data_IF_576981534824
#
_entry.id   IF_576981534824
#
_cell.length_a   1.000
_cell.length_b   1.000
_cell.length_c   1.000
_cell.angle_alpha   90.00
_cell.angle_beta   90.00
_cell.angle_gamma   90.00
#
_symmetry.space_group_name_H-M   'P 1'
#
loop_
_entity.id
_entity.type
_entity.pdbx_description
1 polymer ?
#
# COMPACT_ATOMS: atom_id res chain seq x y z
N UNK A 1 -19.17 1.06 -4.24
CA UNK A 1 -18.46 2.66 -4.31
C UNK A 1 -16.89 2.09 -5.28
N UNK A 2 -16.50 2.99 -6.56
CA UNK A 2 -15.07 2.58 -7.49
C UNK A 2 -14.26 2.77 -6.52
N UNK A 3 -13.64 1.94 -6.64
CA UNK A 3 -12.30 1.53 -6.09
C UNK A 3 -10.95 1.65 -7.25
N UNK A 4 -9.87 2.68 -6.51
CA UNK A 4 -8.75 2.33 -7.09
C UNK A 4 -7.51 1.80 -6.55
N UNK A 5 -7.18 0.76 -7.60
CA UNK A 5 -5.59 0.15 -7.06
C UNK A 5 -4.72 0.75 -7.94
N UNK A 6 -3.29 1.14 -6.92
CA UNK A 6 -2.83 1.39 -7.35
C UNK A 6 -1.58 0.65 -6.94
N UNK A 7 -0.49 0.65 -8.11
CA UNK A 7 0.71 -0.22 -8.39
C UNK A 7 1.99 0.61 -8.54
N UNK A 8 2.64 0.15 -8.66
CA UNK A 8 4.17 1.06 -8.99
C UNK A 8 4.42 1.64 -10.01
N UNK A 9 4.84 2.74 -9.90
CA UNK A 9 5.27 3.81 -11.70
C UNK A 9 6.55 2.91 -12.00
N UNK A 10 6.89 1.72 -11.47
CA UNK A 10 7.91 1.00 -12.50
C UNK A 10 8.51 -0.41 -11.74
N UNK A 11 9.43 -1.27 -11.99
CA UNK A 11 9.62 -2.62 -11.88
C UNK A 11 10.34 -2.61 -10.40
N UNK A 12 9.87 -2.81 -8.94
CA UNK A 12 10.91 -3.09 -7.89
C UNK A 12 10.83 -4.14 -7.37
N UNK A 13 11.57 -4.67 -6.78
CA UNK A 13 11.74 -6.41 -6.47
C UNK A 13 10.41 -6.74 -7.22
N UNK A 14 9.52 -7.31 -6.10
CA UNK A 14 8.36 -8.18 -6.46
C UNK A 14 7.19 -7.40 -5.84
N UNK A 15 6.90 -6.17 -6.12
CA UNK A 15 6.13 -5.19 -6.29
C UNK A 15 5.06 -5.23 -7.08
N UNK A 16 4.01 -5.08 -7.88
CA UNK A 16 3.34 -5.40 -8.98
C UNK A 16 3.52 -4.02 -9.49
N UNK A 17 3.83 -4.10 -10.84
CA UNK A 17 3.22 -3.01 -11.96
C UNK A 17 2.21 -3.28 -12.71
N UNK A 18 1.67 -1.82 -13.50
CA UNK A 18 0.48 -1.76 -14.49
C UNK A 18 0.18 -3.34 -15.02
N UNK A 19 1.02 -3.63 -15.52
CA UNK A 19 1.27 -4.97 -16.43
C UNK A 19 0.75 -6.30 -15.29
N UNK A 20 1.19 -6.46 -14.43
CA UNK A 20 0.44 -7.40 -13.30
C UNK A 20 -0.72 -7.56 -13.07
N UNK A 21 -1.12 -6.15 -13.01
CA UNK A 21 -2.45 -5.68 -12.37
C UNK A 21 -3.66 -6.16 -13.58
N UNK A 22 -3.12 -5.59 -14.68
CA UNK A 22 -3.89 -6.06 -16.02
C UNK A 22 -3.79 -7.56 -16.29
N UNK A 23 -3.13 -8.30 -15.82
CA UNK A 23 -2.88 -9.52 -15.79
C UNK A 23 -3.86 -10.58 -15.28
N UNK A 24 -3.33 -9.60 -14.03
CA UNK A 24 -4.18 -10.47 -12.46
C UNK A 24 -5.66 -10.20 -12.90
N UNK A 25 -6.66 -9.65 -13.67
CA UNK A 25 -7.84 -9.15 -14.30
C UNK A 25 -8.09 -7.93 -13.22
N UNK A 26 -7.39 -6.83 -12.88
CA UNK A 26 -7.64 -5.90 -11.68
C UNK A 26 -8.02 -5.15 -12.09
N UNK A 27 -8.10 -4.78 -13.64
CA UNK A 27 -8.84 -3.59 -14.75
C UNK A 27 -10.44 -3.70 -15.03
N UNK A 28 -10.83 -4.74 -14.71
CA UNK A 28 -12.10 -5.20 -14.47
C UNK A 28 -12.81 -5.25 -13.49
N UNK A 29 -12.14 -4.51 -12.26
CA UNK A 29 -13.33 -4.44 -11.06
C UNK A 29 -12.48 -3.27 -10.39
N UNK A 30 -11.46 -2.76 -10.77
CA UNK A 30 -10.77 -1.02 -9.87
C UNK A 30 -10.29 -0.19 -11.70
N UNK A 31 -10.34 0.67 -10.96
CA UNK A 31 -9.61 1.74 -11.57
C UNK A 31 -8.18 1.51 -11.27
N UNK A 32 -7.43 1.48 -12.31
CA UNK A 32 -5.96 1.11 -12.29
C UNK A 32 -5.05 2.63 -12.41
N UNK A 33 -4.04 3.09 -11.11
CA UNK A 33 -3.43 3.85 -11.70
C UNK A 33 -1.65 3.54 -10.67
N UNK A 34 -1.14 4.30 -10.88
CA UNK A 34 0.47 3.90 -10.29
C UNK A 34 0.75 5.06 -9.28
N UNK A 35 1.51 4.77 -8.14
CA UNK A 35 2.43 6.12 -7.39
C UNK A 35 3.36 6.87 -8.11
N UNK A 36 3.65 6.73 -8.99
CA UNK A 36 4.32 7.74 -10.17
C UNK A 36 5.91 7.22 -9.99
N UNK A 37 6.11 6.36 -8.85
CA UNK A 37 7.45 6.36 -8.42
C UNK A 37 7.88 4.63 -8.46
N UNK A 38 9.37 4.26 -8.78
CA UNK A 38 9.90 2.87 -8.55
C UNK A 38 10.69 2.89 -6.92
N UNK A 39 9.64 2.77 -5.82
CA UNK A 39 10.52 2.97 -4.97
C UNK A 39 9.31 1.39 -3.92
N UNK A 40 10.17 0.87 -2.71
CA UNK A 40 9.06 0.28 -1.86
C UNK A 40 8.52 1.24 -0.80
N UNK A 41 7.38 0.40 -0.58
CA UNK A 41 6.36 1.27 0.46
C UNK A 41 5.96 3.00 0.09
N UNK A 42 5.15 3.33 0.13
CA UNK A 42 4.74 4.79 0.00
C UNK A 42 5.24 5.84 0.28
N UNK A 43 6.84 6.63 0.25
CA UNK A 43 6.73 7.10 0.44
C UNK A 43 6.32 9.03 -0.32
N UNK A 44 4.87 9.15 0.37
CA UNK A 44 4.07 10.16 -0.55
C UNK A 44 4.92 11.31 -0.87
N UNK A 45 5.64 11.97 0.39
CA UNK A 45 6.26 12.92 -1.02
C UNK A 45 7.10 12.87 -2.00
N UNK A 46 7.27 11.64 -2.34
CA UNK A 46 8.19 11.15 -3.92
C UNK A 46 7.14 10.94 -4.69
N UNK A 47 5.94 10.20 -4.56
CA UNK A 47 4.79 9.91 -5.45
C UNK A 47 4.56 11.24 -6.23
N UNK A 48 3.89 10.91 -7.66
CA UNK A 48 3.21 11.51 -7.99
C UNK A 48 2.24 12.89 -7.34
N UNK A 49 2.19 14.01 -7.86
CA UNK A 49 1.00 14.98 -7.28
C UNK A 49 -0.52 14.58 -7.94
N UNK A 50 -0.74 13.42 -8.73
CA UNK A 50 -1.65 12.47 -9.29
C UNK A 50 -1.92 11.67 -8.19
N UNK A 51 -0.94 11.22 -7.74
CA UNK A 51 -1.58 9.93 -6.59
C UNK A 51 -1.86 10.31 -5.18
N UNK A 52 -1.20 11.46 -5.13
CA UNK A 52 -1.10 12.25 -3.78
C UNK A 52 -1.93 12.84 -3.21
N UNK A 53 -2.80 13.32 -4.77
CA UNK A 53 -4.35 14.49 -4.58
C UNK A 53 -5.14 12.55 -4.56
N UNK A 54 -5.26 11.71 -5.09
CA UNK A 54 -5.83 10.42 -4.84
C UNK A 54 -5.95 10.09 -3.61
N UNK A 55 -4.70 10.08 -3.08
CA UNK A 55 -4.32 9.65 -1.33
C UNK A 55 -5.30 9.99 -0.19
N UNK A 56 -5.28 11.82 -0.87
CA UNK A 56 -5.73 12.54 0.03
C UNK A 56 -7.25 12.80 0.07
N UNK A 57 -7.56 12.32 -1.17
CA UNK A 57 -9.18 12.21 -1.11
C UNK A 57 -9.96 11.48 -0.68
N UNK A 58 -8.89 9.99 -0.54
CA UNK A 58 -9.33 8.54 0.31
C UNK A 58 -10.51 9.05 1.43
N UNK A 59 -11.78 8.36 1.22
CA UNK A 59 -12.53 8.00 2.21
C UNK A 59 -11.46 7.18 3.40
N UNK A 60 -11.22 5.96 2.83
CA UNK A 60 -10.59 4.79 3.45
C UNK A 60 -8.95 4.33 2.46
N UNK A 61 -8.61 3.82 2.45
CA UNK A 61 -7.10 3.38 1.95
C UNK A 61 -6.60 1.94 2.68
N UNK A 62 -6.28 1.06 1.73
CA UNK A 62 -6.15 -0.31 2.29
C UNK A 62 -4.78 -0.70 1.92
N UNK A 63 -3.53 0.23 2.98
CA UNK A 63 -2.11 -0.28 2.50
C UNK A 63 -1.90 -1.69 2.73
N UNK A 64 -1.17 -2.15 1.58
CA UNK A 64 -0.71 -3.78 1.52
C UNK A 64 0.71 -4.08 2.00
N UNK A 65 1.46 -4.84 3.08
CA UNK A 65 2.16 -5.64 2.92
C UNK A 65 3.11 -4.85 3.84
N UNK A 66 4.33 -5.01 4.09
CA UNK A 66 4.99 -4.69 5.69
C UNK A 66 6.02 -2.91 4.73
N UNK A 67 6.24 -2.81 3.41
CA UNK A 67 7.13 -1.80 3.26
C UNK A 67 5.95 -0.51 3.68
N UNK A 68 4.39 -0.79 2.80
CA UNK A 68 3.66 0.21 3.48
C UNK A 68 3.31 0.58 4.28
N UNK A 69 3.43 -0.31 5.52
CA UNK A 69 3.36 -0.30 6.85
C UNK A 69 4.64 1.05 7.30
N UNK A 70 5.92 0.55 7.19
CA UNK A 70 6.67 1.49 7.75
C UNK A 70 7.05 2.36 6.97
N UNK A 71 6.16 2.84 5.85
CA UNK A 71 6.19 4.00 5.42
C UNK A 71 5.35 5.30 5.41
N UNK A 72 3.89 4.97 5.87
CA UNK A 72 3.36 5.21 6.19
C UNK A 72 2.25 5.29 7.97
N UNK A 73 2.97 4.37 8.66
CA UNK A 73 2.72 4.67 9.65
C UNK A 73 2.96 5.91 10.62
N UNK A 74 2.47 6.43 11.69
CA UNK A 74 1.28 5.84 12.14
C UNK A 74 0.28 5.66 11.27
N UNK A 75 0.17 7.11 10.37
CA UNK A 75 -0.97 7.38 9.49
C UNK A 75 -1.54 8.32 9.84
N UNK A 76 -3.38 8.01 9.63
CA UNK A 76 -4.35 8.36 10.30
C UNK A 76 -5.84 7.17 9.78
N UNK A 77 -6.86 7.90 10.43
CA UNK A 77 -7.71 6.74 11.15
C UNK A 77 -8.68 5.92 9.59
N UNK A 78 -8.57 6.51 8.44
CA UNK A 78 -8.85 6.19 7.10
C UNK A 78 -8.05 4.81 6.50
N UNK A 79 -6.64 5.00 7.24
CA UNK A 79 -5.64 3.90 6.72
C UNK A 79 -5.65 2.62 7.38
N UNK A 80 -5.51 1.54 6.78
CA UNK A 80 -5.93 0.04 7.32
C UNK A 80 -4.61 -0.79 6.73
N UNK A 81 -3.73 -0.97 7.76
CA UNK A 81 -3.03 -1.60 7.02
C UNK A 81 -3.54 -3.65 6.77
N UNK A 82 -2.45 -3.95 6.07
CA UNK A 82 -3.48 -5.46 5.79
C UNK A 82 -1.59 -5.88 5.12
N UNK A 83 -1.55 -7.18 6.40
CA UNK A 83 0.31 -7.03 6.03
C UNK A 83 0.31 -8.67 6.41
N UNK A 84 1.61 -9.18 6.13
CA UNK A 84 2.05 -10.32 7.04
C UNK A 84 3.35 -9.86 7.86
N UNK A 85 3.17 -10.24 8.95
CA UNK A 85 4.66 -9.96 9.61
C UNK A 85 6.11 -10.85 9.62
N UNK A 86 7.01 -10.20 8.54
CA UNK A 86 8.05 -10.70 8.44
C UNK A 86 9.38 -10.98 9.00
N UNK A 87 9.57 -9.66 9.90
CA UNK A 87 10.38 -9.43 10.73
C UNK A 87 10.63 -9.62 12.18
N UNK A 88 11.11 -9.95 13.30
CA UNK A 88 10.78 -9.53 14.70
C UNK A 88 10.91 -7.80 15.19
N UNK A 89 11.24 -6.99 14.68
CA UNK A 89 10.86 -5.01 14.27
C UNK A 89 9.80 -4.82 14.27
N UNK A 90 8.74 -5.44 13.08
CA UNK A 90 8.10 -5.19 13.32
C UNK A 90 6.63 -6.02 13.97
N UNK A 91 7.22 -7.58 14.26
CA UNK A 91 6.75 -8.26 14.96
C UNK A 91 6.47 -7.43 16.32
N UNK A 92 7.51 -6.90 16.91
CA UNK A 92 7.47 -6.20 18.21
C UNK A 92 6.59 -4.89 18.24
N UNK A 93 6.45 -3.76 16.96
CA UNK A 93 5.93 -2.85 16.97
C UNK A 93 4.08 -2.93 17.11
N UNK A 94 4.10 -4.36 16.14
CA UNK A 94 2.50 -4.33 16.69
C UNK A 94 2.62 -5.31 17.37
N UNK A 95 3.48 -5.71 18.35
CA UNK A 95 2.66 -6.21 19.54
C UNK A 95 2.31 -7.76 19.20
N UNK A 96 2.71 -8.04 17.79
CA UNK A 96 2.20 -10.16 17.37
C UNK A 96 3.53 -10.75 17.37
N UNK A 97 3.29 -12.03 17.01
CA UNK A 97 4.38 -13.26 16.52
C UNK A 97 4.85 -12.46 15.20
N UNK A 98 6.07 -13.00 14.62
CA UNK A 98 6.42 -13.41 13.28
C UNK A 98 5.28 -13.92 12.42
N UNK A 99 5.41 -13.90 11.64
CA UNK A 99 4.12 -14.79 10.59
C UNK A 99 2.61 -14.11 10.96
N UNK A 100 2.54 -13.39 11.79
CA UNK A 100 1.14 -12.95 11.80
C UNK A 100 0.54 -12.30 10.75
N UNK A 101 -0.59 -12.58 10.52
CA UNK A 101 -1.73 -11.86 9.33
C UNK A 101 -1.89 -10.49 10.23
N UNK A 102 -2.02 -9.14 9.83
CA UNK A 102 -2.36 -8.21 10.70
C UNK A 102 -3.29 -7.31 10.02
N UNK A 103 -4.74 -7.23 10.10
CA UNK A 103 -5.04 -6.07 9.66
C UNK A 103 -5.07 -5.04 11.28
N UNK A 104 -4.33 -3.48 10.98
CA UNK A 104 -4.30 -2.31 11.99
C UNK A 104 -4.90 -1.62 11.10
N UNK A 105 -6.12 -0.49 11.82
CA UNK A 105 -6.42 0.85 11.46
C UNK A 105 -4.95 1.72 12.41
N UNK A 106 -5.06 2.81 11.09
CA UNK A 106 -3.96 3.92 11.42
C UNK A 106 -4.79 4.72 12.17
N UNK A 107 -3.18 5.61 12.77
CA UNK A 107 -4.01 6.60 14.26
C UNK A 107 -3.40 5.72 15.63
#
# INVERSE_FOLDING_TARGET
VPVTYVVKGGPVLNDATWEDAVAAGLGKVAVLTDSGVDATGTILNRCSAEFRQLYADADVIIAKGQANYESLSPGDSRLFFLLQVKCPVIGRDLGVPDGSIVLKQGG
#
